data_IF_026621663668
#
_entry.id   IF_026621663668
#
_cell.length_a   1.000
_cell.length_b   1.000
_cell.length_c   1.000
_cell.angle_alpha   90.00
_cell.angle_beta   90.00
_cell.angle_gamma   90.00
#
_symmetry.space_group_name_H-M   'P 1'
#
loop_
_entity.id
_entity.type
_entity.pdbx_description
1 polymer ?
#
# COMPACT_ATOMS: atom_id res chain seq x y z
N UNK A 1 -2.29 -1.97 19.56
CA UNK A 1 -2.08 -2.51 20.56
C UNK A 1 -1.27 -3.68 21.30
N UNK A 2 -0.30 -3.64 21.83
CA UNK A 2 0.26 -4.98 22.14
C UNK A 2 -0.01 -5.16 23.96
N UNK A 3 -0.28 -6.77 23.85
CA UNK A 3 -0.11 -6.81 25.58
C UNK A 3 1.32 -6.63 26.18
N UNK A 4 0.74 -5.37 27.24
CA UNK A 4 2.04 -5.82 28.38
C UNK A 4 1.48 -6.43 29.64
N UNK A 5 2.18 -7.44 30.00
CA UNK A 5 2.42 -7.68 31.14
C UNK A 5 2.12 -7.54 32.44
N UNK A 6 1.63 -6.58 33.37
CA UNK A 6 2.24 -6.62 34.46
C UNK A 6 2.35 -7.78 35.30
N UNK A 7 3.52 -8.02 36.45
CA UNK A 7 4.06 -8.52 37.61
C UNK A 7 2.22 -8.22 38.38
N UNK A 8 1.53 -9.10 39.25
CA UNK A 8 0.44 -8.54 39.74
C UNK A 8 1.05 -8.20 40.70
N UNK A 9 0.37 -7.50 42.06
CA UNK A 9 0.59 -7.63 43.29
C UNK A 9 0.52 -8.55 44.26
N UNK A 10 1.95 -8.92 44.59
CA UNK A 10 1.57 -10.56 45.65
C UNK A 10 0.23 -10.27 46.47
N UNK A 11 -0.66 -11.00 45.99
CA UNK A 11 -1.52 -11.50 46.23
C UNK A 11 -1.67 -12.32 47.95
N UNK A 12 -1.45 -12.15 49.43
CA UNK A 12 -1.43 -12.92 50.28
C UNK A 12 -2.31 -13.66 50.68
N UNK A 13 -3.36 -14.25 49.91
CA UNK A 13 -3.88 -15.08 50.26
C UNK A 13 -4.11 -16.16 48.97
N UNK A 14 -2.62 -16.39 48.06
CA UNK A 14 -2.92 -17.45 47.01
C UNK A 14 -1.24 -18.41 47.41
N UNK A 15 -1.59 -19.35 47.49
CA UNK A 15 -0.47 -20.74 47.83
C UNK A 15 0.56 -20.26 46.14
N UNK A 16 1.96 -20.16 47.01
CA UNK A 16 3.15 -20.25 45.72
C UNK A 16 3.13 -21.18 45.11
N UNK A 17 3.39 -20.44 43.79
CA UNK A 17 2.83 -20.18 42.20
C UNK A 17 2.33 -20.24 41.34
N UNK A 18 1.05 -19.32 41.55
CA UNK A 18 0.05 -18.77 40.48
C UNK A 18 0.97 -17.29 40.67
N UNK A 19 1.77 -16.94 39.90
CA UNK A 19 1.77 -15.27 40.11
C UNK A 19 0.55 -15.16 38.66
N UNK A 20 -0.36 -14.37 39.15
CA UNK A 20 -1.76 -13.89 38.32
C UNK A 20 -0.72 -12.84 37.05
N UNK A 21 -1.13 -12.58 35.90
CA UNK A 21 -0.50 -11.42 35.16
C UNK A 21 -1.68 -10.55 34.20
N UNK A 22 -1.59 -9.48 35.03
CA UNK A 22 -2.75 -8.67 34.59
C UNK A 22 -1.72 -8.36 33.26
N UNK A 23 -2.99 -8.46 31.72
CA UNK A 23 -2.84 -8.00 30.24
C UNK A 23 -3.28 -6.70 30.22
N UNK A 24 -2.16 -5.48 30.50
CA UNK A 24 -3.00 -4.00 30.02
C UNK A 24 -2.32 -4.10 28.16
N UNK A 25 -3.27 -3.39 27.47
CA UNK A 25 -3.20 -3.23 26.38
C UNK A 25 -2.78 -1.89 25.60
N UNK A 26 -1.71 -1.39 25.62
CA UNK A 26 -0.65 -0.01 25.59
C UNK A 26 -0.68 -0.21 23.89
N UNK A 27 -1.36 1.29 23.61
CA UNK A 27 -1.10 1.74 22.28
C UNK A 27 0.62 1.50 21.62
N UNK A 28 0.72 0.78 20.50
CA UNK A 28 1.93 0.59 20.09
C UNK A 28 2.35 1.35 19.12
N UNK A 29 3.54 1.99 19.69
CA UNK A 29 4.38 3.12 19.05
C UNK A 29 4.09 3.17 17.50
N UNK A 30 3.90 4.46 16.07
CA UNK A 30 3.44 4.11 14.93
C UNK A 30 5.38 3.60 14.51
N UNK A 31 5.09 2.71 13.94
CA UNK A 31 6.16 2.20 13.02
C UNK A 31 6.77 3.59 11.68
N UNK A 32 5.68 3.96 11.55
CA UNK A 32 6.11 4.75 10.08
C UNK A 32 6.47 6.52 10.84
N UNK A 33 7.87 6.85 10.96
CA UNK A 33 7.86 7.93 11.84
C UNK A 33 7.42 8.82 11.01
N UNK A 34 7.61 9.25 10.05
CA UNK A 34 7.31 10.53 8.96
C UNK A 34 6.27 10.02 7.86
N UNK A 35 4.94 10.07 8.07
CA UNK A 35 3.89 9.80 7.54
C UNK A 35 3.91 10.74 6.59
N UNK A 36 4.16 12.08 6.53
CA UNK A 36 4.18 13.42 5.91
C UNK A 36 4.93 13.29 4.92
N UNK A 37 6.25 13.06 5.05
CA UNK A 37 7.61 13.14 4.16
C UNK A 37 7.79 12.05 3.71
N UNK A 38 6.79 11.06 3.48
CA UNK A 38 6.54 9.90 2.66
C UNK A 38 5.18 10.21 1.87
N UNK A 39 4.25 10.89 2.47
CA UNK A 39 3.42 11.69 1.52
C UNK A 39 3.76 12.92 0.82
N UNK A 40 4.42 13.29 0.75
CA UNK A 40 5.18 14.60 0.08
C UNK A 40 6.04 13.82 -1.42
N UNK A 41 7.02 12.98 -0.75
CA UNK A 41 7.75 12.99 -1.62
C UNK A 41 7.03 11.80 -2.72
N UNK A 42 6.05 11.20 -2.71
CA UNK A 42 5.12 10.99 -3.59
C UNK A 42 4.50 11.39 -4.24
N UNK A 43 4.43 12.97 -4.30
CA UNK A 43 3.31 13.87 -4.81
C UNK A 43 4.13 14.01 -5.87
N UNK A 44 5.25 13.50 -6.96
CA UNK A 44 5.33 14.03 -8.37
C UNK A 44 4.22 12.91 -9.34
N UNK A 45 3.98 11.45 -8.51
CA UNK A 45 3.08 10.73 -9.02
C UNK A 45 1.39 11.45 -8.79
N UNK A 46 1.43 12.44 -8.26
CA UNK A 46 0.05 12.86 -8.41
C UNK A 46 -0.86 13.91 -9.76
N UNK A 47 -1.13 12.49 -10.26
CA UNK A 47 -1.56 13.08 -12.15
C UNK A 47 -3.31 12.96 -12.04
N UNK A 48 -4.01 13.51 -12.26
CA UNK A 48 -5.45 13.81 -13.00
C UNK A 48 -5.20 13.19 -14.80
N UNK A 49 -6.25 12.44 -14.83
CA UNK A 49 -6.46 11.77 -16.17
C UNK A 49 -7.99 11.66 -16.36
N UNK A 50 -8.38 11.49 -17.88
CA UNK A 50 -9.76 11.34 -18.41
C UNK A 50 -10.08 10.13 -17.56
N UNK A 51 -10.93 9.81 -17.31
CA UNK A 51 -11.77 8.73 -16.69
C UNK A 51 -11.98 7.76 -17.90
N UNK A 52 -11.89 6.78 -18.40
CA UNK A 52 -11.94 5.78 -19.25
C UNK A 52 -13.70 5.53 -19.33
N UNK A 53 -14.14 5.77 -18.19
CA UNK A 53 -15.61 5.56 -17.77
C UNK A 53 -16.23 7.02 -17.18
N UNK A 54 -17.59 7.53 -17.64
CA UNK A 54 -18.23 8.57 -16.36
C UNK A 54 -17.70 9.69 -17.21
N UNK A 55 -18.55 10.46 -17.33
CA UNK A 55 -18.70 12.01 -17.93
C UNK A 55 -19.19 13.14 -16.73
N UNK A 56 -19.13 14.15 -16.16
CA UNK A 56 -19.56 15.25 -15.91
C UNK A 56 -19.75 16.17 -16.91
N UNK A 57 -20.95 17.01 -15.87
CA UNK A 57 -21.11 18.73 -16.65
C UNK A 57 -20.09 19.34 -17.06
N UNK A 58 -19.52 19.74 -17.82
CA UNK A 58 -19.08 21.07 -18.16
C UNK A 58 -19.57 22.30 -17.71
N UNK A 59 -20.14 23.17 -17.15
CA UNK A 59 -20.93 23.78 -16.37
C UNK A 59 -20.52 24.87 -16.78
N UNK A 60 -19.11 25.42 -17.19
CA UNK A 60 -18.95 26.70 -17.75
C UNK A 60 -19.03 26.38 -19.19
N UNK A 61 -18.65 25.37 -20.24
CA UNK A 61 -18.90 25.44 -21.55
C UNK A 61 -20.44 25.24 -21.90
N UNK A 62 -21.19 24.58 -20.78
CA UNK A 62 -22.96 24.74 -20.60
C UNK A 62 -23.39 25.73 -20.66
N UNK A 63 -23.02 26.82 -19.31
CA UNK A 63 -23.31 28.21 -19.66
C UNK A 63 -23.02 29.47 -20.64
N UNK A 64 -21.40 28.91 -21.12
CA UNK A 64 -21.32 29.67 -22.57
C UNK A 64 -22.19 29.18 -23.51
N UNK A 65 -22.44 28.06 -23.92
CA UNK A 65 -23.36 27.39 -24.76
C UNK A 65 -25.12 27.78 -24.64
N UNK A 66 -24.94 28.33 -23.68
CA UNK A 66 -27.16 29.00 -23.46
C UNK A 66 -26.38 30.13 -23.50
N UNK A 67 -25.37 30.71 -23.30
CA UNK A 67 -25.75 32.16 -23.45
C UNK A 67 -25.76 32.91 -24.79
N UNK A 68 -24.57 31.67 -25.91
CA UNK A 68 -24.89 31.80 -26.98
C UNK A 68 -25.62 31.69 -28.08
N UNK A 69 -26.37 30.70 -27.68
CA UNK A 69 -27.62 30.21 -28.30
C UNK A 69 -29.33 30.68 -28.01
N UNK A 70 -28.89 31.47 -26.82
CA UNK A 70 -29.86 32.41 -26.35
C UNK A 70 -31.25 31.35 -26.05
N UNK A 71 -31.01 30.06 -25.71
CA UNK A 71 -32.49 29.10 -25.70
C UNK A 71 -33.10 29.43 -24.44
N UNK A 72 -34.36 28.72 -24.77
CA UNK A 72 -35.02 29.03 -23.93
C UNK A 72 -35.11 27.52 -23.23
N UNK A 73 -35.53 27.84 -21.91
CA UNK A 73 -35.38 26.34 -20.81
C UNK A 73 -35.12 25.23 -21.29
N UNK A 74 -36.47 24.97 -21.96
CA UNK A 74 -36.78 23.43 -22.70
C UNK A 74 -35.73 23.24 -23.72
N UNK A 75 -34.66 24.39 -23.85
CA UNK A 75 -33.51 23.65 -25.09
C UNK A 75 -31.77 23.32 -24.78
N UNK A 76 -31.93 23.42 -23.16
CA UNK A 76 -30.76 23.38 -22.24
C UNK A 76 -30.07 21.90 -22.48
N UNK A 77 -29.30 21.81 -23.19
CA UNK A 77 -28.38 20.62 -23.64
C UNK A 77 -26.97 20.69 -22.96
N UNK A 78 -26.82 19.99 -21.79
CA UNK A 78 -25.66 20.02 -20.80
C UNK A 78 -24.06 19.29 -21.73
N UNK A 79 -23.31 20.07 -21.56
CA UNK A 79 -22.03 19.94 -22.22
C UNK A 79 -21.27 19.01 -21.55
N UNK A 80 -20.96 17.52 -21.43
CA UNK A 80 -20.32 16.75 -20.80
C UNK A 80 -19.20 16.37 -21.31
N UNK A 81 -18.09 16.60 -20.12
CA UNK A 81 -16.72 16.29 -20.21
C UNK A 81 -16.25 14.85 -19.43
N UNK A 82 -15.44 13.52 -19.99
CA UNK A 82 -14.71 12.98 -19.28
C UNK A 82 -14.38 13.29 -17.73
N UNK A 83 -15.02 12.50 -16.93
CA UNK A 83 -14.84 12.93 -15.61
C UNK A 83 -13.17 12.34 -15.06
N UNK A 84 -12.38 13.90 -14.23
CA UNK A 84 -11.39 13.45 -14.10
C UNK A 84 -10.87 12.32 -12.84
N UNK A 85 -10.23 12.10 -13.27
CA UNK A 85 -9.70 11.01 -12.05
C UNK A 85 -8.29 10.81 -11.85
N UNK A 86 -7.58 9.84 -10.21
CA UNK A 86 -6.37 9.89 -10.01
C UNK A 86 -5.37 8.82 -11.46
N UNK A 87 -4.44 9.14 -11.93
CA UNK A 87 -4.28 8.28 -12.79
C UNK A 87 -3.80 6.47 -12.37
N UNK A 88 -2.94 6.69 -10.71
CA UNK A 88 -2.54 5.63 -10.56
C UNK A 88 -3.68 4.59 -9.20
N UNK A 89 -3.60 3.03 -9.51
CA UNK A 89 -4.09 2.35 -8.41
C UNK A 89 -2.96 1.70 -8.16
N UNK A 90 -2.76 1.54 -6.42
CA UNK A 90 -1.71 1.13 -5.79
C UNK A 90 -1.77 -0.23 -5.22
N UNK A 91 -1.12 -1.56 -5.37
CA UNK A 91 -1.52 -2.90 -5.10
C UNK A 91 -0.13 -2.76 -4.09
N UNK A 92 -0.70 -3.04 -2.42
CA UNK A 92 0.35 -2.96 -1.21
C UNK A 92 0.26 -4.59 -1.68
N UNK A 93 1.33 -5.22 -1.54
CA UNK A 93 1.70 -6.83 -1.45
C UNK A 93 2.59 -7.04 0.08
N UNK A 94 2.28 -7.75 0.99
CA UNK A 94 3.21 -8.27 1.34
C UNK A 94 3.53 -9.84 1.89
N UNK A 95 4.57 -9.91 1.68
CA UNK A 95 4.76 -11.37 1.88
C UNK A 95 4.47 -11.96 3.12
N UNK A 96 4.35 -13.16 3.31
CA UNK A 96 4.31 -14.07 4.34
C UNK A 96 5.40 -14.86 5.06
N UNK A 97 6.50 -14.51 5.14
CA UNK A 97 7.97 -14.85 5.88
C UNK A 97 7.57 -14.89 7.31
N UNK A 98 8.41 -15.53 7.97
CA UNK A 98 7.68 -15.71 9.50
C UNK A 98 8.02 -14.84 10.46
N UNK A 99 8.82 -13.78 9.90
CA UNK A 99 9.28 -12.18 10.43
C UNK A 99 8.01 -11.18 10.14
N UNK A 100 7.02 -11.23 9.62
CA UNK A 100 6.36 -10.82 8.67
C UNK A 100 5.20 -10.09 10.17
N UNK A 101 5.10 -11.00 10.23
CA UNK A 101 3.68 -10.41 11.92
C UNK A 101 3.98 -9.39 12.80
N UNK A 102 5.37 -9.00 12.94
CA UNK A 102 5.69 -7.94 13.56
C UNK A 102 5.50 -6.55 12.46
N UNK A 103 5.57 -6.86 11.33
CA UNK A 103 5.41 -5.64 10.38
C UNK A 103 4.10 -5.60 10.19
N UNK A 104 2.81 -6.31 10.71
CA UNK A 104 1.31 -5.86 10.20
C UNK A 104 1.25 -4.51 10.49
N UNK A 105 1.23 -4.06 11.11
CA UNK A 105 0.96 -2.93 11.86
C UNK A 105 1.64 -1.49 10.98
N UNK A 106 2.64 -1.96 10.77
CA UNK A 106 3.18 -1.05 9.74
C UNK A 106 2.63 -0.85 8.02
N UNK A 107 2.41 -1.82 7.80
CA UNK A 107 1.70 -2.05 6.80
C UNK A 107 -0.02 -1.19 6.59
N UNK A 108 -0.30 -1.61 7.54
CA UNK A 108 -1.17 -0.57 7.74
C UNK A 108 -1.28 0.70 7.93
N UNK A 109 -0.51 1.12 8.49
CA UNK A 109 0.07 2.54 8.51
C UNK A 109 0.48 2.98 7.40
N UNK A 110 1.46 2.27 6.63
CA UNK A 110 1.34 2.77 5.26
C UNK A 110 0.39 2.79 4.34
N UNK A 111 -0.36 1.73 4.11
CA UNK A 111 -1.84 2.10 3.58
C UNK A 111 -2.78 3.27 4.06
N UNK A 112 -2.90 3.51 5.12
CA UNK A 112 -3.57 4.27 5.58
C UNK A 112 -2.82 5.96 5.44
N UNK A 113 -1.12 6.35 5.53
CA UNK A 113 -0.84 7.14 4.99
C UNK A 113 -0.79 7.49 3.29
N UNK A 114 -0.95 6.30 2.92
CA UNK A 114 -0.81 6.17 0.74
C UNK A 114 -2.08 6.58 0.26
N UNK A 115 -3.32 6.22 1.07
CA UNK A 115 -4.79 6.21 0.98
C UNK A 115 -5.07 8.08 1.20
N UNK A 116 -4.78 8.07 2.01
CA UNK A 116 -5.05 9.61 2.69
C UNK A 116 -4.08 10.92 1.55
N UNK A 117 -3.13 10.16 0.96
CA UNK A 117 -2.44 11.15 0.27
C UNK A 117 -3.25 11.84 -1.01
N UNK A 118 -4.36 11.18 -0.90
CA UNK A 118 -4.84 11.67 -2.30
C UNK A 118 -4.17 11.43 -3.43
N UNK A 119 -3.29 11.01 -3.72
CA UNK A 119 -2.69 10.02 -5.28
C UNK A 119 -2.84 9.24 -5.88
N UNK A 120 -3.60 8.21 -5.38
CA UNK A 120 -3.46 7.05 -5.92
C UNK A 120 -5.22 6.98 -5.93
N UNK A 121 -6.04 6.52 -6.75
CA UNK A 121 -7.65 6.03 -7.11
C UNK A 121 -7.82 4.81 -6.31
N UNK A 122 -7.18 4.09 -6.18
CA UNK A 122 -7.45 3.10 -5.27
C UNK A 122 -6.53 2.19 -4.81
N UNK A 123 -6.15 1.92 -3.25
CA UNK A 123 -5.09 1.40 -2.55
C UNK A 123 -5.58 -0.13 -2.36
N UNK A 124 -5.38 -0.99 -2.71
CA UNK A 124 -5.85 -2.66 -2.27
C UNK A 124 -4.28 -3.11 -1.60
N UNK A 125 -4.94 -3.75 -0.52
CA UNK A 125 -3.52 -4.79 0.03
C UNK A 125 -4.28 -5.97 0.02
N UNK A 126 -2.59 -7.00 -0.42
CA UNK A 126 -2.57 -8.27 -0.98
C UNK A 126 -1.60 -9.00 -0.30
N UNK A 127 -2.17 -10.06 0.22
CA UNK A 127 -0.99 -11.01 1.21
C UNK A 127 -0.32 -11.89 0.26
N UNK A 128 0.64 -12.48 -0.53
CA UNK A 128 1.43 -12.89 -1.23
C UNK A 128 2.09 -14.18 -0.43
N UNK A 129 1.71 -15.35 -0.59
CA UNK A 129 2.36 -16.57 -0.08
C UNK A 129 3.67 -16.52 -0.73
N UNK A 130 4.68 -17.96 -0.39
CA UNK A 130 5.93 -18.05 -0.45
C UNK A 130 6.14 -18.45 -1.81
N UNK A 131 4.78 -18.87 -2.56
CA UNK A 131 4.73 -19.12 -4.14
C UNK A 131 4.74 -17.99 -4.86
N UNK A 132 4.65 -16.90 -4.37
CA UNK A 132 4.03 -15.33 -5.00
C UNK A 132 2.68 -15.34 -5.14
N UNK A 133 1.90 -16.34 -5.10
CA UNK A 133 0.73 -16.23 -5.00
C UNK A 133 -0.24 -15.69 -4.02
N UNK A 134 -1.38 -14.42 -4.57
CA UNK A 134 -1.44 -13.27 -3.89
C UNK A 134 -2.81 -13.77 -3.35
N UNK A 135 -2.92 -14.20 -2.14
CA UNK A 135 -4.16 -14.71 -1.44
C UNK A 135 -5.29 -13.39 -0.78
N UNK A 136 -5.76 -12.86 -1.49
CA UNK A 136 -7.25 -12.30 -1.53
C UNK A 136 -8.21 -12.46 -2.82
N UNK A 137 -9.26 -11.49 -2.67
CA UNK A 137 -10.08 -11.67 -3.80
C UNK A 137 -10.06 -10.49 -4.89
N UNK A 138 -9.58 -10.37 -5.63
CA UNK A 138 -9.04 -9.66 -6.88
C UNK A 138 -7.70 -9.98 -7.39
N UNK A 139 -7.44 -10.79 -8.83
CA UNK A 139 -6.50 -10.57 -9.61
C UNK A 139 -5.48 -8.95 -9.15
N UNK A 140 -4.28 -8.65 -9.07
CA UNK A 140 -3.40 -7.93 -9.45
C UNK A 140 -4.30 -6.99 -11.03
N UNK A 141 -5.06 -6.03 -10.87
CA UNK A 141 -5.86 -5.28 -12.04
C UNK A 141 -5.52 -5.26 -13.20
N UNK A 142 -5.84 -5.25 -14.01
CA UNK A 142 -5.32 -5.22 -15.80
C UNK A 142 -3.93 -4.25 -16.06
N UNK A 143 -3.31 -5.09 -16.57
CA UNK A 143 -2.20 -4.47 -17.38
C UNK A 143 -2.77 -3.01 -18.01
N UNK A 144 -3.48 -2.14 -17.76
CA UNK A 144 -3.62 -0.90 -17.58
C UNK A 144 -3.21 0.58 -17.97
N UNK A 145 -1.24 0.20 -17.58
CA UNK A 145 -0.58 1.42 -17.60
C UNK A 145 -0.91 2.39 -16.50
N UNK A 146 -1.86 1.88 -15.38
CA UNK A 146 -2.22 2.09 -14.38
C UNK A 146 -2.09 2.15 -13.32
N UNK A 147 -1.80 0.66 -13.03
CA UNK A 147 -1.51 -0.45 -11.78
C UNK A 147 0.03 0.34 -11.21
N UNK A 148 0.42 0.18 -9.96
CA UNK A 148 1.66 0.22 -9.57
C UNK A 148 1.76 -1.05 -8.13
N UNK A 149 2.50 -1.71 -8.09
CA UNK A 149 2.91 -2.91 -6.81
C UNK A 149 3.75 -2.53 -6.60
N UNK A 150 3.33 -2.26 -4.80
CA UNK A 150 4.52 -2.13 -3.69
C UNK A 150 4.62 -3.11 -3.19
N UNK A 151 5.68 -4.25 -2.91
CA UNK A 151 6.02 -5.06 -2.28
C UNK A 151 6.37 -5.37 -0.42
N UNK A 152 5.88 -4.89 0.04
CA UNK A 152 6.58 -4.67 1.58
C UNK A 152 7.22 -6.15 2.45
N UNK A 153 8.16 -6.25 2.48
CA UNK A 153 9.24 -7.78 3.04
C UNK A 153 10.49 -6.97 3.65
N UNK A 154 10.30 -7.89 4.28
CA UNK A 154 11.88 -7.66 5.23
C UNK A 154 12.84 -8.67 4.67
N UNK A 155 12.58 -9.22 3.82
CA UNK A 155 13.08 -9.86 2.67
C UNK A 155 14.03 -11.13 3.54
N UNK A 156 13.28 -11.60 4.72
CA UNK A 156 14.27 -12.48 5.82
C UNK A 156 13.91 -14.10 5.35
N UNK A 157 12.05 -13.89 5.08
CA UNK A 157 11.95 -15.14 4.81
C UNK A 157 12.75 -16.17 3.67
N UNK A 158 12.12 -17.47 3.48
CA UNK A 158 12.68 -18.75 2.36
C UNK A 158 12.11 -18.21 1.12
N UNK A 159 11.47 -17.69 0.59
CA UNK A 159 11.03 -16.99 -0.45
C UNK A 159 12.09 -15.92 -1.30
N UNK A 160 12.69 -15.31 -0.25
CA UNK A 160 13.97 -14.51 -0.68
C UNK A 160 15.17 -15.16 -1.06
N UNK A 161 15.53 -16.62 -0.37
CA UNK A 161 16.54 -16.97 -0.77
C UNK A 161 16.80 -18.19 -1.96
N UNK A 162 17.88 -18.36 -2.60
CA UNK A 162 17.69 -20.08 -3.06
C UNK A 162 16.67 -20.93 -2.78
N UNK A 163 15.96 -21.62 -4.08
CA UNK A 163 15.62 -22.81 -3.93
C UNK A 163 14.24 -22.86 -4.12
N UNK A 164 13.37 -23.91 -4.28
CA UNK A 164 12.17 -23.92 -5.07
C UNK A 164 11.20 -22.57 -4.41
N UNK A 165 10.88 -22.08 -3.40
CA UNK A 165 9.97 -21.06 -2.91
C UNK A 165 10.29 -19.89 -3.63
N UNK A 166 12.40 -19.75 -3.67
CA UNK A 166 12.81 -18.52 -4.08
C UNK A 166 12.36 -18.34 -5.57
N UNK A 167 12.79 -19.58 -6.23
CA UNK A 167 12.51 -19.56 -7.71
C UNK A 167 10.58 -19.33 -8.13
N UNK A 168 10.01 -19.74 -7.46
CA UNK A 168 8.26 -19.36 -8.02
C UNK A 168 8.45 -17.90 -7.10
N UNK A 169 9.07 -17.13 -5.87
CA UNK A 169 8.54 -15.99 -5.43
C UNK A 169 9.57 -14.97 -6.38
N UNK A 170 10.55 -15.48 -7.28
CA UNK A 170 11.16 -14.20 -7.84
C UNK A 170 10.53 -14.47 -9.67
N UNK A 171 10.44 -15.83 -9.87
CA UNK A 171 9.31 -15.83 -11.33
C UNK A 171 8.49 -15.22 -10.96
N UNK A 172 7.52 -15.16 -9.84
CA UNK A 172 6.33 -14.04 -10.09
C UNK A 172 6.65 -12.69 -9.80
N UNK A 173 7.67 -12.11 -9.09
CA UNK A 173 8.29 -10.73 -9.00
C UNK A 173 8.57 -10.47 -10.67
N UNK A 174 9.43 -11.30 -11.57
CA UNK A 174 9.34 -11.36 -12.56
C UNK A 174 8.04 -11.28 -13.73
N UNK A 175 7.19 -11.68 -13.63
CA UNK A 175 6.01 -11.78 -14.09
C UNK A 175 5.18 -10.37 -14.14
N UNK A 176 5.56 -9.90 -12.73
CA UNK A 176 4.84 -8.19 -12.40
C UNK A 176 5.25 -7.29 -12.75
N UNK A 177 6.77 -7.35 -12.51
CA UNK A 177 7.72 -6.35 -13.07
C UNK A 177 7.35 -6.21 -15.18
N UNK A 178 7.06 -7.43 -15.46
CA UNK A 178 6.89 -7.16 -16.97
C UNK A 178 5.77 -6.84 -17.65
N UNK A 179 4.63 -6.28 -16.38
CA UNK A 179 3.21 -5.75 -16.87
C UNK A 179 2.94 -4.16 -16.20
N UNK A 180 3.45 -4.02 -14.91
CA UNK A 180 3.31 -3.29 -14.14
C UNK A 180 4.46 -2.35 -13.71
N UNK A 181 4.72 -1.40 -13.10
CA UNK A 181 6.13 -0.82 -12.43
C UNK A 181 5.86 -1.77 -10.70
N UNK A 182 6.95 -2.38 -10.44
CA UNK A 182 7.38 -2.81 -9.13
C UNK A 182 8.27 -2.46 -8.29
N UNK A 183 8.23 -2.14 -7.32
CA UNK A 183 8.86 -2.00 -6.20
C UNK A 183 9.02 -2.58 -4.71
N UNK A 184 10.38 -2.60 -4.38
CA UNK A 184 9.98 -3.64 -3.13
C UNK A 184 10.47 -2.68 -1.64
N UNK A 185 9.67 -2.17 -0.64
CA UNK A 185 10.14 -1.32 0.30
C UNK A 185 10.44 -2.78 1.52
N UNK A 186 11.26 -2.22 1.69
CA UNK A 186 12.25 -3.09 3.00
C UNK A 186 11.98 -2.36 4.06
N UNK A 187 11.28 -2.74 4.90
CA UNK A 187 11.34 -2.02 6.48
C UNK A 187 12.55 -1.91 7.71
N UNK A 188 13.15 -3.06 6.96
CA UNK A 188 14.23 -3.09 8.23
C UNK A 188 15.30 -1.50 8.25
N UNK A 189 15.86 -1.84 9.26
CA UNK A 189 16.56 -0.69 9.57
C UNK A 189 17.83 -0.94 8.50
N UNK A 190 18.62 0.39 7.31
CA UNK A 190 19.43 0.31 6.60
C UNK A 190 20.49 -0.67 7.09
N UNK A 191 21.34 -0.47 8.52
CA UNK A 191 22.16 -1.13 8.45
C UNK A 191 21.90 -2.68 8.91
N UNK A 192 20.84 -3.52 8.76
CA UNK A 192 20.39 -4.42 8.53
C UNK A 192 20.01 -5.35 7.29
N UNK A 193 20.03 -4.27 6.20
CA UNK A 193 19.77 -4.79 5.08
C UNK A 193 20.52 -5.96 4.43
N UNK A 194 22.02 -5.76 5.18
CA UNK A 194 22.83 -6.77 4.49
C UNK A 194 22.58 -8.03 5.03
N UNK A 195 22.17 -8.58 6.09
CA UNK A 195 22.16 -9.51 6.46
C UNK A 195 20.66 -10.00 6.12
N UNK A 196 19.66 -9.46 5.08
CA UNK A 196 19.02 -10.16 4.06
C UNK A 196 19.06 -10.58 2.95
N UNK A 197 18.30 -11.26 2.20
CA UNK A 197 18.59 -11.93 1.20
C UNK A 197 18.51 -10.51 -0.03
N UNK A 198 18.35 -9.28 0.40
CA UNK A 198 18.09 -8.07 -0.71
C UNK A 198 19.38 -7.23 -0.01
N UNK A 199 20.42 -7.68 -0.22
CA UNK A 199 21.89 -7.29 0.55
C UNK A 199 22.12 -5.28 -0.62
N UNK A 200 22.15 -4.86 -0.05
CA UNK A 200 22.30 -3.06 -0.72
C UNK A 200 23.61 -3.19 -1.46
N UNK A 201 23.19 -3.03 -2.37
CA UNK A 201 24.69 -2.05 -3.38
C UNK A 201 24.67 -0.76 -3.91
N UNK A 202 25.39 0.06 -3.27
CA UNK A 202 25.01 1.29 -3.61
C UNK A 202 25.46 1.39 -5.41
N UNK A 203 24.19 2.48 -5.82
CA UNK A 203 24.35 2.91 -6.91
C UNK A 203 23.93 4.03 -7.47
N UNK A 204 23.95 4.59 -8.48
CA UNK A 204 23.56 5.89 -9.09
C UNK A 204 22.28 5.56 -9.44
N UNK A 205 20.88 6.15 -9.22
CA UNK A 205 19.47 6.06 -9.94
C UNK A 205 19.61 6.88 -11.02
N UNK A 206 19.49 6.25 -11.85
CA UNK A 206 19.61 6.88 -13.65
C UNK A 206 17.79 7.06 -13.71
N UNK A 207 17.26 8.32 -14.27
CA UNK A 207 15.62 7.93 -14.67
C UNK A 207 15.96 8.27 -15.83
#
# INVERSE_FOLDING_TARGET
>A
RVPLHLPAPPDTRRAPGSGGHSTLRVPSPPMLRHPLALQRALRPLKRRVAAPAGHVLDEAATAHRIAELGARPDQWLPVLRPAPERWLRLNLVYDTGPTMPVWRPLIGELRAAVAQSGIFRTVTVHRAGPDGRVHHHGTPAPADGRTVTLVVSDAMGPQWRPGPAGDRWYGQLRRWAARMPLAVAQPLPEHLWRTTALPTTPGLLKA
#
